data_IF_589711677528
#
_entry.id   IF_589711677528
#
_cell.length_a   1.000
_cell.length_b   1.000
_cell.length_c   1.000
_cell.angle_alpha   90.00
_cell.angle_beta   90.00
_cell.angle_gamma   90.00
#
_symmetry.space_group_name_H-M   'P 1'
#
loop_
_entity.id
_entity.type
_entity.pdbx_description
1 polymer ?
#
# COMPACT_ATOMS: atom_id res chain seq x y z
N UNK A 1 -15.60 16.20 -38.26
CA UNK A 1 -16.23 15.80 -37.14
C UNK A 1 -15.21 14.76 -36.95
N UNK A 2 -14.81 15.40 -35.81
CA UNK A 2 -13.58 13.70 -34.98
C UNK A 2 -14.89 12.91 -35.14
N UNK A 3 -14.27 11.68 -35.53
CA UNK A 3 -15.14 10.19 -35.74
C UNK A 3 -15.07 9.77 -34.12
N UNK A 4 -15.74 8.57 -33.79
CA UNK A 4 -15.88 8.51 -32.70
C UNK A 4 -14.37 6.89 -32.77
N UNK A 5 -14.12 6.32 -31.68
CA UNK A 5 -13.27 5.52 -31.48
C UNK A 5 -13.83 4.12 -31.63
N UNK A 6 -14.87 3.97 -31.71
CA UNK A 6 -15.65 2.92 -32.45
C UNK A 6 -16.26 3.12 -34.02
N UNK A 7 -16.41 4.04 -34.98
CA UNK A 7 -16.11 4.47 -36.28
C UNK A 7 -14.50 3.96 -36.46
N UNK A 8 -13.52 4.57 -35.66
CA UNK A 8 -11.93 4.68 -36.19
C UNK A 8 -11.78 2.98 -36.05
N UNK A 9 -12.40 2.29 -35.06
CA UNK A 9 -12.19 1.05 -34.98
C UNK A 9 -12.61 0.24 -35.77
N UNK A 10 -13.89 0.53 -36.44
CA UNK A 10 -14.56 -0.32 -37.89
C UNK A 10 -13.72 0.53 -38.92
N UNK A 11 -13.29 1.27 -39.05
CA UNK A 11 -12.38 1.71 -40.23
C UNK A 11 -11.09 1.18 -40.25
N UNK A 12 -10.78 0.54 -39.01
CA UNK A 12 -9.41 -0.03 -38.98
C UNK A 12 -9.77 -1.68 -39.56
N UNK A 13 -11.25 -1.84 -38.54
CA UNK A 13 -11.26 -3.32 -38.90
C UNK A 13 -11.67 -3.25 -40.61
N UNK A 14 -12.22 -2.67 -41.36
CA UNK A 14 -12.50 -2.58 -42.53
C UNK A 14 -11.38 -2.64 -43.35
N UNK A 15 -10.38 -2.04 -43.13
CA UNK A 15 -9.14 -1.64 -43.89
C UNK A 15 -8.56 -2.91 -43.65
N UNK A 16 -8.32 -3.65 -42.65
CA UNK A 16 -7.49 -5.04 -42.64
C UNK A 16 -8.29 -6.16 -43.44
N UNK A 17 -9.74 -5.95 -43.38
CA UNK A 17 -10.24 -6.90 -44.10
C UNK A 17 -10.42 -7.12 -45.83
N UNK A 18 -10.26 -5.65 -45.87
CA UNK A 18 -10.20 -5.56 -47.28
C UNK A 18 -9.07 -5.66 -47.98
N UNK A 19 -7.71 -5.45 -46.90
CA UNK A 19 -6.38 -5.45 -47.61
C UNK A 19 -5.98 -7.27 -47.50
N UNK A 20 -6.29 -7.74 -46.91
CA UNK A 20 -6.58 -9.10 -46.57
C UNK A 20 -7.22 -9.59 -47.97
N UNK A 21 -8.10 -9.40 -48.35
CA UNK A 21 -8.90 -10.06 -49.26
C UNK A 21 -8.48 -9.70 -50.61
N UNK A 22 -8.24 -8.38 -50.81
CA UNK A 22 -7.17 -8.19 -52.11
C UNK A 22 -6.01 -8.66 -52.20
N UNK A 23 -5.11 -8.77 -51.46
CA UNK A 23 -3.96 -9.74 -51.38
C UNK A 23 -4.39 -11.30 -51.80
N UNK A 24 -4.93 -12.07 -51.04
CA UNK A 24 -5.61 -13.37 -51.55
C UNK A 24 -6.34 -13.08 -53.03
N UNK A 25 -7.22 -12.32 -53.66
CA UNK A 25 -7.95 -12.72 -54.77
C UNK A 25 -7.40 -11.88 -55.71
N UNK A 26 -6.86 -10.91 -56.13
CA UNK A 26 -6.39 -10.16 -56.60
C UNK A 26 -4.52 -10.60 -56.98
N UNK A 27 -3.69 -10.38 -56.31
CA UNK A 27 -2.64 -11.25 -55.95
C UNK A 27 -2.18 -12.48 -55.93
N UNK A 28 -3.28 -12.78 -55.18
CA UNK A 28 -2.75 -14.66 -55.25
C UNK A 28 -1.95 -15.39 -54.53
N UNK A 29 -1.55 -14.54 -53.16
CA UNK A 29 -0.58 -14.93 -52.18
C UNK A 29 -1.41 -15.56 -51.28
N UNK A 30 -0.51 -17.09 -50.87
CA UNK A 30 -0.55 -18.07 -50.28
C UNK A 30 -0.90 -17.63 -49.13
N UNK A 31 -2.01 -18.33 -48.47
CA UNK A 31 -2.66 -17.75 -47.18
C UNK A 31 -1.29 -17.37 -45.62
N UNK A 32 -0.52 -18.10 -45.72
CA UNK A 32 0.59 -18.32 -44.73
C UNK A 32 1.57 -17.00 -45.26
N UNK A 33 1.77 -16.26 -45.74
CA UNK A 33 2.28 -15.05 -46.63
C UNK A 33 1.36 -14.07 -46.42
N UNK A 34 -0.33 -14.04 -46.80
CA UNK A 34 -0.94 -12.86 -46.37
C UNK A 34 -1.07 -12.05 -44.58
N UNK A 35 -0.47 -14.11 -43.75
CA UNK A 35 -0.51 -13.32 -42.25
C UNK A 35 0.45 -12.27 -42.04
N UNK A 36 1.74 -13.12 -42.79
CA UNK A 36 3.01 -12.05 -42.13
C UNK A 36 2.78 -10.91 -42.85
N UNK A 37 2.16 -10.87 -44.17
CA UNK A 37 2.00 -9.12 -44.47
C UNK A 37 1.42 -8.74 -43.46
N UNK A 38 -0.30 -8.78 -42.97
CA UNK A 38 -0.90 -8.53 -42.27
C UNK A 38 -0.47 -7.99 -40.92
N UNK A 39 0.38 -8.82 -40.63
CA UNK A 39 1.59 -8.30 -39.48
C UNK A 39 2.40 -7.44 -39.10
N UNK A 40 2.90 -7.22 -40.64
CA UNK A 40 3.76 -6.13 -41.07
C UNK A 40 2.84 -5.18 -41.33
N UNK A 41 1.38 -5.08 -41.56
CA UNK A 41 0.94 -3.74 -42.31
C UNK A 41 -0.33 -3.67 -41.09
N UNK A 42 -0.52 -4.58 -39.66
CA UNK A 42 -0.84 -3.77 -38.17
C UNK A 42 0.46 -3.05 -37.92
N UNK A 43 1.31 -3.70 -37.31
CA UNK A 43 2.81 -2.74 -37.03
C UNK A 43 2.91 -1.53 -37.55
N UNK A 44 2.87 -1.15 -39.23
CA UNK A 44 3.04 0.14 -39.40
C UNK A 44 2.01 1.27 -38.95
N UNK A 45 0.48 0.50 -39.50
CA UNK A 45 -0.04 1.06 -39.00
C UNK A 45 -0.73 1.73 -37.60
N UNK A 46 -0.37 0.57 -36.46
CA UNK A 46 -0.39 1.05 -35.22
C UNK A 46 0.35 1.60 -34.52
N UNK A 47 2.02 1.44 -35.33
CA UNK A 47 2.74 2.37 -34.44
C UNK A 47 2.68 3.87 -35.03
N UNK A 48 1.81 4.31 -35.87
CA UNK A 48 1.68 5.60 -36.33
C UNK A 48 0.80 6.11 -35.71
N UNK A 49 -0.57 5.56 -35.57
CA UNK A 49 -1.66 6.05 -35.41
C UNK A 49 -1.89 6.02 -33.19
N UNK A 50 -1.32 4.66 -33.14
CA UNK A 50 -0.99 4.38 -31.45
C UNK A 50 -0.81 6.19 -30.56
N UNK A 51 -0.50 6.89 -30.83
CA UNK A 51 -0.82 8.01 -30.34
C UNK A 51 -2.16 9.55 -30.55
N UNK A 52 -2.91 8.55 -31.47
CA UNK A 52 -4.53 9.08 -31.43
C UNK A 52 -5.26 8.17 -31.38
N UNK A 53 -5.38 6.61 -31.03
CA UNK A 53 -6.05 6.09 -30.52
C UNK A 53 -5.78 5.02 -29.36
N UNK A 54 -4.96 5.05 -28.54
CA UNK A 54 -4.72 4.49 -27.43
C UNK A 54 -5.05 5.52 -26.14
N UNK A 55 -5.89 4.97 -25.80
CA UNK A 55 -6.53 5.94 -24.41
C UNK A 55 -7.36 7.41 -24.80
N UNK A 56 -8.03 7.30 -25.92
CA UNK A 56 -8.64 8.34 -26.65
C UNK A 56 -9.25 9.53 -25.15
N UNK A 57 -9.10 11.13 -24.99
CA UNK A 57 -9.60 11.95 -24.05
C UNK A 57 -11.34 12.05 -24.20
N UNK A 58 -11.71 11.31 -25.55
CA UNK A 58 -13.12 11.13 -25.93
C UNK A 58 -13.69 10.11 -25.31
N UNK A 59 -12.48 8.88 -24.79
CA UNK A 59 -13.03 7.61 -23.97
C UNK A 59 -13.36 7.54 -22.29
N UNK A 60 -14.24 7.09 -22.00
CA UNK A 60 -14.04 6.61 -20.51
C UNK A 60 -12.89 5.66 -20.26
N UNK A 61 -11.97 4.66 -21.04
CA UNK A 61 -10.93 4.74 -20.80
C UNK A 61 -9.55 4.54 -19.56
N UNK A 62 -9.22 6.20 -19.28
CA UNK A 62 -8.24 6.23 -18.25
C UNK A 62 -9.27 6.13 -16.91
N UNK A 63 -10.69 6.60 -17.19
CA UNK A 63 -11.76 6.38 -15.70
C UNK A 63 -11.25 4.85 -15.29
N UNK A 64 -11.47 4.19 -16.32
CA UNK A 64 -11.18 2.29 -16.08
C UNK A 64 -10.38 2.15 -15.92
N UNK A 65 -9.37 2.98 -16.32
CA UNK A 65 -7.85 2.47 -16.10
C UNK A 65 -7.35 2.82 -14.50
N UNK A 66 -7.86 4.25 -13.87
CA UNK A 66 -7.60 4.65 -12.50
C UNK A 66 -8.82 3.30 -11.60
N UNK A 67 -9.70 3.16 -11.97
CA UNK A 67 -10.69 2.50 -11.09
C UNK A 67 -10.28 1.23 -10.96
N UNK A 68 -9.59 0.39 -12.00
CA UNK A 68 -9.05 -0.86 -11.78
C UNK A 68 -7.82 -0.88 -11.24
N UNK A 69 -6.80 0.54 -11.29
CA UNK A 69 -5.58 0.14 -10.56
C UNK A 69 -6.14 0.47 -9.06
N UNK A 70 -6.62 1.12 -8.33
CA UNK A 70 -7.49 1.44 -6.89
C UNK A 70 -8.11 0.04 -6.86
N UNK A 71 -8.38 -0.33 -7.76
CA UNK A 71 -9.64 -1.69 -6.90
C UNK A 71 -7.92 -2.56 -6.81
N UNK A 72 -7.28 -2.76 -7.93
CA UNK A 72 -6.48 -3.74 -7.29
C UNK A 72 -5.21 -3.10 -6.71
N UNK A 73 -5.03 -2.16 -5.89
CA UNK A 73 -4.20 -1.51 -4.83
C UNK A 73 -4.72 -1.70 -3.64
N UNK A 74 -6.77 -1.79 -3.29
CA UNK A 74 -7.50 -1.88 -2.41
C UNK A 74 -7.24 -3.57 -2.33
N UNK A 75 -7.10 -4.38 -2.65
CA UNK A 75 -6.71 -6.00 -2.81
C UNK A 75 -5.61 -6.47 -2.39
N UNK A 76 -4.36 -5.44 -2.03
CA UNK A 76 -2.93 -6.27 -2.38
C UNK A 76 -2.94 -7.62 -1.06
N UNK A 77 -3.74 -7.51 -0.16
CA UNK A 77 -3.79 -7.97 1.09
C UNK A 77 -4.42 -9.37 0.81
N UNK A 78 -4.60 -9.86 -0.55
CA UNK A 78 -5.32 -10.83 -1.01
C UNK A 78 -3.94 -12.17 -1.63
N UNK A 79 -3.90 -12.92 -0.64
CA UNK A 79 -2.67 -14.44 -0.50
C UNK A 79 -3.23 -15.12 -1.78
N UNK A 80 -2.40 -15.90 -2.26
CA UNK A 80 -2.41 -17.43 -3.34
C UNK A 80 -3.00 -18.76 -2.46
N UNK A 81 -3.53 -18.56 -1.16
CA UNK A 81 -3.80 -19.68 -0.51
C UNK A 81 -5.40 -19.04 -0.85
N UNK A 82 -6.04 -18.04 -0.59
CA UNK A 82 -7.31 -17.57 -0.57
C UNK A 82 -7.82 -17.41 -2.14
N UNK A 83 -7.22 -17.86 -3.03
CA UNK A 83 -7.71 -17.72 -4.57
C UNK A 83 -7.40 -19.24 -4.61
N UNK A 84 -6.79 -20.03 -4.07
CA UNK A 84 -6.38 -21.73 -4.22
C UNK A 84 -5.46 -21.76 -5.55
N UNK A 85 -4.37 -20.53 -5.36
CA UNK A 85 -3.22 -20.53 -6.49
C UNK A 85 -2.41 -22.07 -6.47
N UNK A 86 -1.89 -22.65 -7.41
CA UNK A 86 -0.89 -24.18 -7.01
C UNK A 86 -0.03 -23.65 -7.77
N UNK A 87 0.65 -22.64 -6.47
CA UNK A 87 1.94 -22.16 -6.48
C UNK A 87 2.66 -22.09 -5.40
N UNK A 88 3.76 -22.26 -5.07
CA UNK A 88 4.55 -21.86 -3.83
C UNK A 88 5.78 -20.94 -4.32
N UNK A 89 5.39 -20.06 -3.98
CA UNK A 89 6.93 -18.73 -3.96
C UNK A 89 7.74 -18.82 -3.32
N UNK A 90 7.92 -20.85 -2.16
CA UNK A 90 8.88 -20.72 -1.40
C UNK A 90 10.18 -21.27 -2.24
N UNK A 91 9.55 -21.75 -3.83
CA UNK A 91 10.45 -22.39 -4.39
C UNK A 91 11.45 -21.26 -5.55
N UNK A 92 13.02 -21.07 -4.86
CA UNK A 92 13.28 -19.89 -5.89
C UNK A 92 12.88 -20.43 -7.31
N UNK A 93 12.83 -20.97 -7.76
CA UNK A 93 12.70 -21.18 -9.36
C UNK A 93 11.39 -20.66 -9.74
N UNK A 94 10.48 -20.99 -9.13
CA UNK A 94 8.78 -20.86 -9.04
C UNK A 94 8.80 -19.36 -8.81
N UNK A 95 9.32 -18.69 -7.52
CA UNK A 95 9.43 -17.13 -7.23
C UNK A 95 10.04 -16.54 -9.02
N UNK A 96 10.85 -16.73 -9.47
CA UNK A 96 11.45 -16.16 -10.48
C UNK A 96 10.66 -16.33 -11.98
N UNK A 97 10.14 -17.47 -11.85
CA UNK A 97 8.64 -17.49 -12.95
C UNK A 97 7.79 -16.14 -12.62
N UNK A 98 7.23 -16.33 -11.35
CA UNK A 98 6.56 -14.86 -10.94
C UNK A 98 6.55 -14.02 -11.42
N UNK A 99 8.04 -13.42 -11.02
CA UNK A 99 8.41 -12.67 -11.34
C UNK A 99 8.58 -12.34 -12.98
N UNK A 100 9.09 -12.85 -13.46
CA UNK A 100 9.07 -12.87 -15.09
C UNK A 100 7.48 -12.84 -16.00
N UNK A 101 6.61 -13.41 -15.12
CA UNK A 101 5.07 -13.16 -15.25
C UNK A 101 4.67 -11.76 -15.46
N UNK A 102 5.09 -11.36 -13.81
CA UNK A 102 4.84 -10.05 -13.76
C UNK A 102 5.41 -8.76 -13.92
N UNK A 103 6.47 -9.35 -15.10
CA UNK A 103 7.05 -8.23 -15.98
C UNK A 103 6.93 -8.14 -16.65
N UNK A 104 6.38 -9.69 -17.70
CA UNK A 104 5.71 -9.47 -18.95
C UNK A 104 4.22 -8.82 -19.25
N UNK A 105 3.66 -8.78 -18.10
CA UNK A 105 2.26 -8.14 -17.97
C UNK A 105 2.12 -6.85 -17.90
N UNK A 106 3.49 -5.91 -16.84
CA UNK A 106 3.84 -5.00 -16.73
C UNK A 106 4.40 -4.26 -18.75
N UNK A 107 5.22 -4.99 -18.83
CA UNK A 107 5.82 -4.61 -19.97
C UNK A 107 4.90 -4.73 -21.63
N UNK A 108 3.75 -5.24 -21.30
CA UNK A 108 2.94 -4.99 -22.30
C UNK A 108 2.61 -3.09 -22.48
N UNK A 109 2.52 -2.40 -21.32
CA UNK A 109 1.85 -1.21 -21.83
C UNK A 109 2.88 -0.29 -22.52
N UNK A 110 4.34 -1.10 -22.87
CA UNK A 110 5.36 -0.72 -23.49
C UNK A 110 5.40 -0.81 -24.56
N UNK A 111 4.85 -1.86 -25.05
CA UNK A 111 4.54 -1.87 -26.70
C UNK A 111 3.32 -0.96 -27.47
N UNK A 112 3.33 -0.89 -28.54
CA UNK A 112 2.58 0.19 -29.41
C UNK A 112 1.62 -0.79 -30.35
N UNK A 113 2.04 -2.08 -30.65
CA UNK A 113 1.84 -2.80 -31.36
C UNK A 113 0.80 -3.65 -31.16
N UNK A 114 -0.65 -4.22 -31.19
CA UNK A 114 -1.42 -5.22 -30.52
C UNK A 114 -0.82 -6.24 -30.77
N UNK A 115 -0.22 -6.89 -31.55
CA UNK A 115 0.27 -8.17 -31.64
C UNK A 115 1.72 -8.14 -30.61
N UNK A 116 2.60 -7.00 -30.31
CA UNK A 116 3.08 -6.97 -28.93
C UNK A 116 3.00 -7.14 -28.28
N UNK A 117 1.38 -6.69 -27.61
CA UNK A 117 1.44 -6.59 -26.53
C UNK A 117 0.16 -7.73 -26.31
N UNK A 118 -0.56 -8.56 -27.16
CA UNK A 118 -0.62 -9.90 -26.96
C UNK A 118 0.74 -10.63 -26.77
N UNK A 119 2.07 -10.63 -27.44
CA UNK A 119 2.81 -11.20 -27.33
C UNK A 119 3.45 -11.34 -25.92
N UNK A 120 3.23 -10.05 -25.09
CA UNK A 120 3.67 -9.89 -23.79
C UNK A 120 2.47 -10.74 -22.74
N UNK A 121 1.31 -10.97 -23.30
CA UNK A 121 0.51 -11.96 -22.51
C UNK A 121 0.78 -12.78 -22.46
N UNK A 122 1.26 -13.43 -23.83
CA UNK A 122 1.42 -14.81 -24.30
C UNK A 122 2.49 -15.33 -23.35
N UNK A 123 3.92 -14.65 -23.33
CA UNK A 123 5.12 -14.63 -22.64
C UNK A 123 4.79 -14.68 -20.72
N UNK A 124 3.72 -13.69 -20.26
CA UNK A 124 3.52 -13.65 -18.79
C UNK A 124 2.63 -15.09 -18.38
N UNK A 125 1.55 -15.71 -19.57
CA UNK A 125 0.56 -17.17 -19.55
C UNK A 125 1.98 -17.87 -19.64
N UNK A 126 2.79 -18.30 -20.23
CA UNK A 126 4.15 -19.45 -20.27
C UNK A 126 4.91 -19.65 -19.17
N UNK A 127 4.86 -18.03 -18.67
CA UNK A 127 5.46 -18.38 -17.07
C UNK A 127 4.81 -18.95 -16.46
N UNK A 128 3.69 -18.46 -16.24
CA UNK A 128 2.76 -19.15 -15.30
C UNK A 128 2.25 -20.19 -15.42
N UNK A 129 2.56 -21.04 -16.95
CA UNK A 129 1.88 -21.95 -16.90
C UNK A 129 3.53 -22.90 -16.04
N UNK A 130 4.76 -22.28 -16.76
CA UNK A 130 5.77 -22.93 -15.97
C UNK A 130 5.97 -23.13 -14.60
N UNK A 131 5.38 -22.38 -13.68
CA UNK A 131 5.40 -21.51 -12.23
C UNK A 131 4.61 -22.85 -11.58
N UNK A 132 3.48 -23.43 -12.33
CA UNK A 132 2.53 -24.19 -11.89
C UNK A 132 3.13 -25.69 -12.06
N UNK A 133 3.71 -25.65 -13.41
CA UNK A 133 3.99 -27.27 -14.01
C UNK A 133 5.33 -27.77 -12.38
N UNK A 134 6.31 -26.55 -12.14
CA UNK A 134 7.36 -26.88 -11.29
C UNK A 134 6.79 -27.12 -10.06
N UNK A 135 5.38 -26.80 -9.34
CA UNK A 135 4.96 -26.51 -8.19
C UNK A 135 4.06 -28.17 -7.94
N UNK A 136 3.45 -28.52 -9.28
CA UNK A 136 2.63 -29.52 -9.20
C UNK A 136 3.42 -31.07 -9.58
N UNK A 137 4.57 -30.83 -10.40
CA UNK A 137 5.38 -31.63 -11.09
C UNK A 137 4.14 -32.48 -12.28
N UNK A 138 2.95 -31.40 -12.28
CA UNK A 138 2.16 -32.21 -13.80
C UNK A 138 1.75 -31.15 -14.61
N UNK A 139 1.27 -31.17 -15.86
CA UNK A 139 0.75 -29.87 -16.50
C UNK A 139 -0.51 -29.13 -15.53
N UNK A 140 -0.72 -27.87 -15.86
CA UNK A 140 -1.13 -27.06 -15.42
C UNK A 140 -2.64 -27.40 -16.07
N UNK A 141 -3.83 -27.31 -15.51
CA UNK A 141 -4.94 -27.32 -16.28
C UNK A 141 -5.62 -26.13 -16.53
N UNK A 142 -6.64 -25.66 -16.74
CA UNK A 142 -7.42 -24.22 -17.22
C UNK A 142 -7.71 -23.92 -16.04
N UNK A 143 -7.89 -24.88 -14.61
CA UNK A 143 -8.46 -24.34 -13.21
C UNK A 143 -7.52 -24.02 -12.74
N UNK A 144 -6.25 -24.52 -12.96
CA UNK A 144 -5.09 -23.98 -12.31
C UNK A 144 -4.27 -22.67 -12.48
N UNK A 145 -4.55 -21.93 -13.92
CA UNK A 145 -4.21 -21.27 -14.90
C UNK A 145 -5.11 -20.14 -14.50
N UNK A 146 -6.43 -20.04 -14.48
CA UNK A 146 -6.80 -18.24 -14.63
C UNK A 146 -6.62 -17.66 -12.94
N UNK A 147 -7.25 -18.59 -11.73
CA UNK A 147 -6.79 -18.09 -10.20
C UNK A 147 -5.47 -17.77 -9.98
N UNK A 148 -4.17 -18.29 -10.86
CA UNK A 148 -2.43 -18.13 -10.92
C UNK A 148 -2.53 -16.86 -11.54
N UNK A 149 -3.12 -16.46 -12.81
CA UNK A 149 -3.43 -15.48 -13.77
C UNK A 149 -3.97 -14.23 -13.19
N UNK A 150 -4.93 -14.12 -12.26
CA UNK A 150 -5.79 -13.26 -11.55
C UNK A 150 -4.49 -13.00 -10.14
N UNK A 151 -3.93 -13.91 -9.72
CA UNK A 151 -3.10 -13.36 -8.68
C UNK A 151 -1.36 -12.54 -9.34
N UNK A 152 -1.18 -12.97 -10.43
CA UNK A 152 -0.27 -12.47 -11.38
C UNK A 152 -0.57 -10.93 -11.56
N UNK A 153 -2.02 -10.73 -11.73
CA UNK A 153 -2.45 -9.15 -12.09
C UNK A 153 -2.51 -8.46 -10.89
N UNK A 154 -3.09 -9.40 -9.92
CA UNK A 154 -3.32 -9.02 -8.34
C UNK A 154 -2.08 -8.07 -7.97
N UNK A 155 -0.86 -8.69 -7.89
CA UNK A 155 0.41 -8.48 -7.71
C UNK A 155 1.17 -7.91 -8.78
N UNK A 156 0.63 -7.54 -9.89
CA UNK A 156 1.54 -6.37 -11.14
C UNK A 156 1.00 -4.98 -11.01
N UNK A 157 0.16 -5.21 -10.66
CA UNK A 157 -0.98 -3.94 -10.97
C UNK A 157 -0.67 -3.10 -12.25
N UNK A 158 -1.04 -3.76 -13.32
CA UNK A 158 -0.49 -3.53 -14.80
C UNK A 158 -0.65 -1.97 -15.05
N UNK A 159 0.21 -1.14 -15.33
CA UNK A 159 -0.20 0.63 -15.78
C UNK A 159 -1.17 0.20 -17.21
N UNK A 160 -2.19 1.22 -17.17
CA UNK A 160 -2.93 1.32 -18.11
C UNK A 160 -3.74 0.05 -18.62
N UNK A 161 -4.09 -1.01 -17.85
CA UNK A 161 -4.48 -2.07 -17.97
C UNK A 161 -6.27 -2.44 -18.83
N UNK A 162 -6.88 -1.38 -18.37
CA UNK A 162 -7.90 -1.24 -19.37
C UNK A 162 -8.16 -0.69 -20.69
N UNK A 163 -7.48 0.45 -20.91
CA UNK A 163 -6.55 0.68 -22.16
C UNK A 163 -5.98 -0.41 -23.14
N UNK A 164 -4.88 -0.63 -22.14
CA UNK A 164 -4.06 -1.64 -22.80
C UNK A 164 -5.61 -3.10 -23.72
N UNK A 165 -6.62 -3.02 -23.02
CA UNK A 165 -7.49 -4.49 -23.02
C UNK A 165 -8.12 -4.08 -24.18
N UNK A 166 -8.69 -2.87 -23.98
CA UNK A 166 -9.73 -1.67 -25.31
C UNK A 166 -8.71 -1.53 -26.53
N UNK A 167 -7.39 -1.56 -26.53
CA UNK A 167 -6.77 -0.87 -27.54
C UNK A 167 -6.87 -2.42 -28.24
N UNK A 168 -6.72 -3.67 -27.68
CA UNK A 168 -6.23 -4.74 -27.93
C UNK A 168 -7.50 -5.01 -28.95
N UNK A 169 -8.74 -5.12 -28.43
CA UNK A 169 -10.35 -5.32 -28.51
C UNK A 169 -10.23 -4.64 -29.75
N UNK A 170 -9.97 -3.29 -29.84
CA UNK A 170 -10.65 -2.48 -30.85
C UNK A 170 -9.63 -2.36 -32.56
N UNK A 171 -8.44 -2.78 -32.11
CA UNK A 171 -7.31 -2.98 -33.13
C UNK A 171 -6.33 -3.74 -33.68
N UNK A 172 -6.34 -4.86 -32.67
CA UNK A 172 -5.73 -5.89 -33.35
C UNK A 172 -6.53 -6.44 -34.31
N UNK A 173 -5.99 -7.15 -35.09
CA UNK A 173 -6.58 -8.27 -36.45
C UNK A 173 -7.31 -9.11 -36.08
N UNK A 174 -8.82 -9.43 -36.25
CA UNK A 174 -9.57 -10.45 -35.60
C UNK A 174 -8.95 -11.74 -35.26
N UNK A 175 -8.56 -12.42 -36.91
CA UNK A 175 -8.12 -13.51 -36.79
C UNK A 175 -6.75 -14.05 -35.97
N UNK A 176 -6.27 -13.32 -35.23
CA UNK A 176 -5.41 -13.54 -34.07
C UNK A 176 -6.25 -13.43 -33.22
N UNK A 177 -7.08 -12.94 -32.90
CA UNK A 177 -8.45 -12.67 -31.33
C UNK A 177 -8.83 -14.42 -31.60
N UNK A 178 -9.69 -14.47 -32.69
CA UNK A 178 -9.89 -15.69 -32.95
C UNK A 178 -9.33 -17.20 -33.07
N UNK A 179 -8.64 -16.71 -33.18
CA UNK A 179 -7.56 -18.29 -33.38
C UNK A 179 -6.28 -18.05 -32.77
N UNK A 180 -5.66 -18.97 -32.21
CA UNK A 180 -5.06 -19.48 -31.55
C UNK A 180 -4.33 -19.46 -29.72
N UNK A 181 -3.41 -19.72 -29.35
CA UNK A 181 -2.92 -19.45 -28.17
C UNK A 181 -3.25 -17.95 -27.64
N UNK A 182 -2.97 -17.22 -28.55
CA UNK A 182 -3.26 -15.41 -28.04
C UNK A 182 -3.96 -14.99 -27.76
N UNK A 183 -5.37 -15.44 -28.52
CA UNK A 183 -6.95 -15.21 -28.19
C UNK A 183 -7.74 -15.85 -27.05
N UNK A 184 -6.74 -17.37 -26.86
CA UNK A 184 -6.93 -17.73 -25.45
C UNK A 184 -6.82 -16.71 -24.01
N UNK A 185 -5.44 -16.84 -24.39
CA UNK A 185 -4.94 -15.94 -23.10
C UNK A 185 -5.20 -14.11 -23.03
N UNK A 186 -5.62 -13.77 -23.45
CA UNK A 186 -6.38 -12.34 -23.92
C UNK A 186 -7.71 -12.70 -23.18
N UNK A 187 -8.19 -13.62 -23.63
CA UNK A 187 -9.78 -13.93 -22.83
C UNK A 187 -9.34 -14.27 -21.66
N UNK A 188 -8.45 -15.04 -21.12
CA UNK A 188 -8.33 -15.04 -19.56
C UNK A 188 -7.87 -14.02 -19.09
N UNK A 189 -7.36 -12.79 -19.59
CA UNK A 189 -6.84 -11.95 -18.92
C UNK A 189 -8.39 -11.12 -18.64
N UNK A 190 -9.06 -10.75 -20.18
CA UNK A 190 -10.36 -10.17 -19.86
C UNK A 190 -11.18 -10.99 -18.47
N UNK A 191 -11.39 -12.09 -18.45
CA UNK A 191 -11.82 -12.83 -17.37
C UNK A 191 -11.27 -12.36 -15.89
N UNK A 192 -9.90 -12.34 -15.84
CA UNK A 192 -9.42 -11.89 -14.96
C UNK A 192 -9.34 -10.75 -14.26
N UNK A 193 -9.88 -9.66 -15.20
CA UNK A 193 -9.84 -8.03 -14.99
C UNK A 193 -11.30 -8.05 -14.41
N UNK A 194 -11.88 -8.86 -14.99
CA UNK A 194 -14.04 -8.58 -14.42
C UNK A 194 -14.05 -9.28 -13.10
N UNK A 195 -13.37 -10.46 -12.85
CA UNK A 195 -13.35 -11.01 -11.62
C UNK A 195 -12.94 -10.46 -10.34
N UNK A 196 -11.61 -9.32 -10.98
CA UNK A 196 -10.94 -8.87 -10.28
C UNK A 196 -12.04 -7.05 -9.85
N UNK A 197 -13.03 -6.52 -10.90
CA UNK A 197 -13.34 -5.76 -10.36
C UNK A 197 -14.81 -6.11 -9.72
N UNK A 198 -15.12 -7.20 -9.92
CA UNK A 198 -16.17 -8.05 -9.02
C UNK A 198 -15.83 -8.91 -7.78
N UNK A 199 -14.78 -9.22 -7.36
CA UNK A 199 -14.50 -9.70 -6.11
C UNK A 199 -15.05 -9.08 -4.98
N UNK A 200 -15.73 -10.28 -4.22
CA UNK A 200 -16.03 -10.31 -3.09
C UNK A 200 -16.45 -11.40 -1.87
N UNK A 201 -16.54 -11.33 -1.19
CA UNK A 201 -16.02 -11.79 0.15
C UNK A 201 -15.94 -13.53 -0.28
N UNK A 202 -17.06 -13.94 -0.37
CA UNK A 202 -17.90 -15.63 -1.28
C UNK A 202 -17.02 -15.93 -2.05
N UNK A 203 -16.41 -14.94 -2.98
CA UNK A 203 -15.10 -15.41 -4.24
C UNK A 203 -14.27 -15.77 -3.52
N UNK A 204 -13.59 -15.34 -2.07
CA UNK A 204 -12.26 -15.84 -1.41
C UNK A 204 -12.60 -16.62 -0.32
N UNK A 205 -13.51 -17.26 -0.54
CA UNK A 205 -14.48 -18.16 0.61
C UNK A 205 -13.92 -17.86 2.07
N UNK A 206 -14.30 -16.24 2.06
CA UNK A 206 -14.12 -15.16 3.34
C UNK A 206 -15.59 -14.85 3.83
N UNK A 207 -15.49 -14.66 5.44
CA UNK A 207 -16.91 -14.24 5.73
C UNK A 207 -16.85 -12.44 4.89
N UNK A 208 -17.95 -12.02 5.36
CA UNK A 208 -18.01 -10.54 4.97
C UNK A 208 -17.50 -9.73 5.53
N UNK A 209 -17.64 -9.97 7.35
CA UNK A 209 -16.52 -9.48 8.71
C UNK A 209 -15.14 -9.48 8.04
N UNK A 210 -14.62 -10.31 7.65
CA UNK A 210 -13.17 -10.15 7.79
C UNK A 210 -12.80 -10.31 6.25
N UNK A 211 -13.62 -9.99 5.11
CA UNK A 211 -13.10 -8.96 4.11
C UNK A 211 -13.15 -7.93 4.09
N UNK A 212 -14.56 -7.18 5.64
CA UNK A 212 -14.73 -5.69 5.08
C UNK A 212 -13.73 -5.01 6.25
N UNK A 213 -12.96 -6.16 7.82
CA UNK A 213 -11.64 -6.05 7.70
C UNK A 213 -10.42 -5.51 7.23
N UNK A 214 -10.30 -6.85 6.28
CA UNK A 214 -9.05 -6.73 4.99
C UNK A 214 -8.71 -5.16 4.74
N UNK A 215 -10.16 -5.17 3.90
CA UNK A 215 -10.46 -3.85 3.24
C UNK A 215 -10.12 -2.54 3.80
N UNK A 216 -10.40 -2.31 4.95
CA UNK A 216 -10.54 -1.23 5.97
C UNK A 216 -8.99 -1.16 6.93
N UNK A 217 -7.97 -2.22 6.18
CA UNK A 217 -6.48 -2.06 6.83
C UNK A 217 -6.21 -2.60 8.75
N UNK A 218 -7.74 -2.96 9.22
CA UNK A 218 -8.04 -3.45 10.43
C UNK A 218 -7.05 -4.21 10.48
N UNK A 219 -6.60 -5.43 9.70
CA UNK A 219 -5.90 -6.82 9.87
C UNK A 219 -5.18 -7.08 8.55
N UNK A 220 -4.43 -7.93 8.60
CA UNK A 220 -3.75 -8.36 7.98
C UNK A 220 -3.64 -10.03 7.39
N UNK A 221 -3.95 -10.77 6.77
CA UNK A 221 -3.89 -12.02 6.70
C UNK A 221 -2.95 -13.18 7.32
N UNK A 222 -1.67 -11.75 6.69
CA UNK A 222 -0.01 -12.66 7.55
C UNK A 222 -0.38 -12.80 8.84
N UNK A 223 -0.98 -12.59 9.59
CA UNK A 223 -0.95 -12.42 11.06
C UNK A 223 -1.21 -13.76 11.66
N UNK A 224 -1.88 -14.57 10.63
CA UNK A 224 -2.34 -15.71 10.85
C UNK A 224 -1.48 -17.13 11.29
N UNK A 225 -0.39 -16.99 10.21
CA UNK A 225 0.69 -17.98 10.76
C UNK A 225 1.16 -17.63 11.52
N UNK A 226 1.89 -17.23 12.49
CA UNK A 226 2.27 -17.27 13.83
C UNK A 226 2.82 -18.25 14.50
N UNK A 227 3.04 -19.52 13.96
CA UNK A 227 3.79 -20.37 14.52
C UNK A 227 4.51 -21.32 13.52
N UNK A 228 4.80 -20.84 12.10
CA UNK A 228 5.94 -21.46 11.63
C UNK A 228 6.68 -20.43 10.86
N UNK A 229 7.78 -20.14 11.14
CA UNK A 229 8.54 -19.18 10.33
C UNK A 229 9.86 -20.11 9.74
N UNK A 230 8.86 -20.05 8.53
CA UNK A 230 10.17 -20.59 7.17
C UNK A 230 11.29 -19.77 7.20
N UNK A 231 12.98 -20.46 7.15
CA UNK A 231 14.37 -19.28 7.67
C UNK A 231 14.14 -18.20 6.53
N UNK A 232 13.53 -18.13 5.63
CA UNK A 232 13.63 -17.31 3.97
C UNK A 232 12.75 -16.32 4.08
N UNK A 233 12.45 -15.43 4.74
CA UNK A 233 12.47 -14.10 4.79
C UNK A 233 13.52 -13.39 4.88
N UNK A 234 13.30 -12.22 3.72
CA UNK A 234 14.00 -11.30 3.35
C UNK A 234 14.32 -10.25 4.72
N UNK A 235 15.31 -10.02 5.35
CA UNK A 235 16.15 -9.35 6.37
C UNK A 235 15.52 -8.29 6.48
N UNK A 236 14.88 -7.33 5.92
CA UNK A 236 14.36 -5.93 5.85
C UNK A 236 12.96 -6.28 6.37
N UNK A 237 12.13 -7.14 6.00
CA UNK A 237 10.93 -7.49 6.48
C UNK A 237 10.83 -7.93 7.79
N UNK A 238 11.92 -8.52 8.48
CA UNK A 238 11.90 -9.14 9.32
C UNK A 238 12.38 -7.96 10.66
N UNK A 239 13.20 -6.96 9.62
CA UNK A 239 13.07 -5.70 10.51
C UNK A 239 12.35 -4.67 10.74
N UNK A 240 11.45 -4.81 9.53
CA UNK A 240 10.20 -4.10 9.66
C UNK A 240 8.96 -4.58 10.37
N UNK A 241 8.86 -5.97 10.81
CA UNK A 241 7.77 -6.49 11.52
C UNK A 241 8.58 -6.02 13.08
N UNK A 242 9.72 -6.37 12.91
CA UNK A 242 10.14 -5.65 14.18
C UNK A 242 10.19 -4.55 14.99
N UNK A 243 10.29 -3.52 14.28
CA UNK A 243 10.29 -1.78 14.26
C UNK A 243 8.48 -1.58 14.57
N UNK A 244 7.48 -2.39 13.94
CA UNK A 244 6.14 -2.26 14.14
C UNK A 244 5.44 -2.44 14.88
N UNK A 245 6.08 -3.78 15.65
CA UNK A 245 6.29 -4.22 17.28
C UNK A 245 6.59 -3.02 18.39
N UNK A 246 8.10 -2.64 18.31
CA UNK A 246 8.55 -1.26 18.90
C UNK A 246 7.60 -0.30 18.84
N UNK A 247 6.95 0.06 17.18
CA UNK A 247 6.47 1.42 17.26
C UNK A 247 5.13 0.85 18.46
N UNK A 248 4.63 -0.26 18.30
CA UNK A 248 3.27 -0.35 19.35
C UNK A 248 3.49 0.08 20.81
N UNK A 249 4.39 -0.83 21.08
CA UNK A 249 5.04 -0.94 22.50
C UNK A 249 5.15 0.53 22.91
N UNK A 250 5.98 1.55 21.93
CA UNK A 250 6.40 2.93 22.48
C UNK A 250 4.90 4.01 22.67
N UNK A 251 3.98 3.35 21.53
CA UNK A 251 2.80 3.97 21.35
C UNK A 251 1.85 4.12 22.63
N UNK A 252 1.66 2.93 23.27
CA UNK A 252 1.44 1.92 24.35
C UNK A 252 1.98 3.26 25.61
N UNK A 253 3.11 3.48 25.81
CA UNK A 253 4.03 3.63 26.70
C UNK A 253 4.08 5.09 26.98
N UNK A 254 3.78 5.89 25.51
CA UNK A 254 3.50 7.52 25.74
C UNK A 254 1.93 7.66 25.94
N UNK A 255 1.29 6.86 25.76
CA UNK A 255 -0.41 6.90 26.03
C UNK A 255 -0.21 6.43 28.14
N UNK A 256 0.68 5.87 28.32
CA UNK A 256 0.50 5.84 29.98
C UNK A 256 1.20 6.96 30.43
N UNK A 257 2.19 7.33 29.89
CA UNK A 257 3.35 8.52 30.51
C UNK A 257 2.40 9.82 29.96
N UNK A 258 1.74 9.77 28.99
CA UNK A 258 0.44 10.99 28.93
C UNK A 258 -0.60 11.28 30.02
N UNK A 259 -1.21 9.95 30.28
CA UNK A 259 -2.34 9.57 31.13
C UNK A 259 -2.35 10.09 33.06
N UNK A 260 -0.74 9.48 32.89
CA UNK A 260 0.01 9.70 34.52
C UNK A 260 0.41 11.27 34.62
N UNK A 261 1.25 11.76 33.42
CA UNK A 261 1.29 13.04 33.85
C UNK A 261 -0.05 14.35 33.76
N UNK A 262 -0.96 13.64 33.08
CA UNK A 262 -2.05 14.61 33.23
C UNK A 262 -2.74 14.26 34.60
N UNK A 263 -2.78 13.10 35.40
CA UNK A 263 -3.04 12.86 36.91
C UNK A 263 -2.08 13.50 37.28
N UNK A 264 -0.89 13.80 37.65
CA UNK A 264 0.01 14.58 38.58
C UNK A 264 -0.40 15.74 38.45
N UNK A 265 -0.64 16.41 36.99
CA UNK A 265 -1.17 17.59 36.46
C UNK A 265 -2.05 17.99 37.87
N UNK A 266 -3.46 16.86 37.80
CA UNK A 266 -4.78 17.26 38.60
C UNK A 266 -4.13 17.17 40.12
N UNK A 267 -3.49 16.10 40.56
CA UNK A 267 -2.94 16.28 41.77
C UNK A 267 -2.21 17.36 42.60
N UNK A 268 -1.55 17.83 41.78
CA UNK A 268 -0.80 19.11 41.69
C UNK A 268 -1.73 20.36 42.32
N UNK A 269 -2.93 20.51 41.20
CA UNK A 269 -3.52 21.26 41.91
C UNK A 269 -4.67 21.30 42.49
N UNK A 270 -5.29 20.27 42.38
CA UNK A 270 -6.17 19.66 44.31
C UNK A 270 -4.72 19.74 45.47
N UNK A 271 -3.70 19.55 45.47
CA UNK A 271 -2.93 19.52 46.30
C UNK A 271 -3.00 21.16 47.03
N UNK A 272 -2.99 22.30 45.56
CA UNK A 272 -2.24 23.85 45.83
C UNK A 272 -3.61 24.21 46.11
N UNK A 273 -4.93 23.89 46.07
CA UNK A 273 -5.90 24.39 46.10
C UNK A 273 -6.23 24.18 47.59
N UNK A 274 -5.84 22.79 48.33
CA UNK A 274 -5.99 22.19 49.76
C UNK A 274 -5.23 22.99 50.47
N UNK A 275 -3.72 23.63 49.90
CA UNK A 275 -2.95 24.42 51.09
C UNK A 275 -3.41 25.24 51.24
N UNK A 276 -3.70 26.35 50.11
CA UNK A 276 -4.07 27.61 49.98
C UNK A 276 -5.58 27.50 50.95
N UNK A 277 -6.41 27.25 50.99
CA UNK A 277 -7.60 26.94 51.32
C UNK A 277 -7.53 26.66 52.86
N UNK A 278 -6.25 25.83 53.87
CA UNK A 278 -6.05 25.45 54.56
C UNK A 278 -5.38 26.45 55.46
N UNK A 279 -4.57 27.35 54.62
CA UNK A 279 -3.55 28.94 55.10
C UNK A 279 -5.13 29.37 55.03
N UNK A 280 -5.75 29.99 54.25
CA UNK A 280 -6.86 31.18 54.51
C UNK A 280 -7.87 30.68 55.71
N UNK A 281 -8.10 29.67 56.20
CA UNK A 281 -8.99 28.82 57.39
C UNK A 281 -7.70 29.70 58.59
N UNK A 282 -7.12 28.79 59.02
CA UNK A 282 -5.73 29.40 59.71
C UNK A 282 -5.78 30.98 59.82
N UNK A 283 -5.32 31.49 58.95
CA UNK A 283 -5.42 32.99 58.87
C UNK A 283 -6.43 33.69 59.16
N UNK A 284 -7.94 33.22 58.85
CA UNK A 284 -9.13 33.48 59.57
C UNK A 284 -9.20 33.19 60.99
N UNK A 285 -8.92 32.11 61.05
CA UNK A 285 -8.86 31.33 62.78
C UNK A 285 -8.10 31.98 63.91
N UNK A 286 -6.85 32.38 62.76
CA UNK A 286 -6.10 33.08 64.01
C UNK A 286 -5.42 34.49 63.18
N UNK A 287 -6.44 35.46 63.42
CA UNK A 287 -5.78 36.87 63.10
C UNK A 287 -4.81 37.24 63.24
N UNK A 288 -3.73 37.63 62.21
CA UNK A 288 -2.47 38.21 62.79
C UNK A 288 -2.40 39.40 62.95
N UNK A 289 -2.45 39.87 64.59
CA UNK A 289 -2.54 40.85 64.56
C UNK A 289 -1.00 41.89 65.16
N UNK A 290 -0.01 42.30 63.97
CA UNK A 290 1.05 42.56 64.12
C UNK A 290 0.95 44.04 64.25
N UNK A 291 1.20 44.38 65.56
CA UNK A 291 1.21 45.78 66.30
C UNK A 291 2.58 45.82 66.02
N UNK A 292 2.42 47.57 64.87
CA UNK A 292 3.97 47.87 64.38
C UNK A 292 4.30 48.61 65.93
N UNK A 293 5.81 48.16 65.79
CA UNK A 293 6.35 48.39 67.02
C UNK A 293 6.54 49.65 67.59
N UNK A 294 5.51 50.20 68.88
CA UNK A 294 5.25 51.53 69.48
C UNK A 294 6.89 51.87 69.94
N UNK A 295 6.93 52.94 69.45
CA UNK A 295 7.80 54.58 69.42
C UNK A 295 8.64 53.96 70.94
N UNK A 296 9.86 54.57 70.99
CA UNK A 296 10.42 54.03 71.72
C UNK A 296 10.13 54.29 73.54
N UNK A 297 10.11 53.72 74.20
CA UNK A 297 10.44 54.06 75.93
C UNK A 297 11.86 54.14 75.41
N UNK A 298 11.63 55.70 75.94
CA UNK A 298 13.12 56.39 75.71
C UNK A 298 14.08 55.35 76.89
N UNK A 299 15.31 55.42 76.35
CA UNK A 299 16.52 54.74 77.51
C UNK A 299 16.84 56.11 78.38
N UNK A 300 16.78 54.96 79.26
CA UNK A 300 17.09 55.87 80.77
C UNK A 300 18.33 55.80 81.74
N UNK A 301 19.10 55.36 80.33
CA UNK A 301 20.87 55.44 81.15
C UNK A 301 21.57 55.08 79.73
N UNK A 302 21.58 56.24 79.59
CA UNK A 302 22.60 56.96 78.39
C UNK A 302 22.87 57.98 78.18
N UNK A 303 23.44 58.44 79.60
CA UNK A 303 24.62 60.11 79.48
C UNK A 303 25.58 59.26 80.46
N UNK A 304 26.11 58.81 79.73
CA UNK A 304 27.69 58.51 80.55
C UNK A 304 28.38 58.06 79.19
N UNK A 305 28.73 59.50 78.40
CA UNK A 305 30.31 59.24 77.38
C UNK A 305 31.40 59.82 79.21
N UNK A 306 32.41 59.53 78.47
CA UNK A 306 33.53 59.11 79.16
C UNK A 306 33.95 58.43 80.62
N UNK A 307 34.26 57.04 80.47
CA UNK A 307 35.23 56.96 81.39
C UNK A 307 36.22 55.67 81.04
N UNK A 308 37.17 56.00 80.58
CA UNK A 308 38.48 55.30 80.03
C UNK A 308 38.74 54.20 81.27
N UNK A 309 38.50 52.56 81.48
CA UNK A 309 38.89 51.86 82.37
C UNK A 309 38.50 50.37 82.24
N UNK A 310 38.38 49.70 80.89
CA UNK A 310 38.20 48.82 80.61
C UNK A 310 39.51 47.72 81.19
N UNK A 311 39.44 46.59 81.90
CA UNK A 311 40.57 45.59 81.95
C UNK A 311 40.27 44.56 81.52
N UNK A 312 41.13 43.40 80.84
CA UNK A 312 41.31 43.15 79.59
C UNK A 312 40.18 41.91 79.64
N UNK A 313 39.77 40.60 78.49
CA UNK A 313 38.56 39.92 78.76
C UNK A 313 39.41 38.69 79.51
N UNK A 314 38.64 37.87 80.56
CA UNK A 314 39.23 37.02 80.90
C UNK A 314 38.73 35.35 80.10
N UNK A 315 39.60 34.86 80.01
CA UNK A 315 39.80 33.29 79.67
C UNK A 315 39.36 32.15 80.25
N UNK A 316 38.89 31.17 80.14
CA UNK A 316 38.17 30.04 80.69
C UNK A 316 38.69 29.81 81.31
N UNK A 317 38.71 29.19 82.70
CA UNK A 317 39.16 27.92 83.70
C UNK A 317 38.46 26.76 84.17
N UNK A 318 38.62 25.55 83.34
CA UNK A 318 38.16 24.77 83.48
C UNK A 318 38.18 23.97 84.98
N UNK A 319 37.26 23.62 85.62
CA UNK A 319 36.79 22.59 86.43
C UNK A 319 37.83 22.71 88.21
N UNK A 320 36.76 22.40 89.10
CA UNK A 320 37.11 20.90 90.16
C UNK A 320 35.59 21.62 91.41
N UNK A 321 34.67 20.52 91.33
CA UNK A 321 34.09 20.13 92.95
C UNK A 321 32.62 20.24 92.30
#
# INVERSE_FOLDING_TARGET
QDLSIEEQSECAQDFYQNVADRLQTRWKVPPEKVEKAMDEVEKYIMTRQYKYVFCPETTDDEKKDLAVQKRIRALHWVTPQMLCVPVSEEIPEVSDMVVKAITDIIEMDSKRVPRDKLACITKCSKHIFNAIKITKNEPASADDFLPTLIYIVLKGNPPRLQSNIQYITRFCNPSRLMTGEDGYYFTNLCCAVAFIEKLDAQSLNLSQEDFDRFMTGQSSPKKQESDSFSPDVCLGVKQMCKSLDLLSQLNERQERIVSEAKKLEKDLIDWTDGITKEVEDIVEKYPLEIKPKSQALAAIDSENVENDKLPPPLQPQVYAG
#
